data_IF_043148120084
#
_entry.id   IF_043148120084
#
_cell.length_a   1.000
_cell.length_b   1.000
_cell.length_c   1.000
_cell.angle_alpha   90.00
_cell.angle_beta   90.00
_cell.angle_gamma   90.00
#
_symmetry.space_group_name_H-M   'P 1'
#
loop_
_entity.id
_entity.type
_entity.pdbx_description
1 polymer ?
#
# COMPACT_ATOMS: atom_id res chain seq x y z
N UNK A 1 -10.54 -24.80 -2.46
CA UNK A 1 -9.55 -24.12 -1.96
C UNK A 1 -9.36 -22.54 -2.73
N UNK A 2 -9.34 -21.51 -2.62
CA UNK A 2 -9.00 -20.40 -2.73
C UNK A 2 -6.96 -20.26 -3.01
N UNK A 3 -6.63 -19.18 -4.05
CA UNK A 3 -5.12 -19.51 -4.86
C UNK A 3 -4.18 -19.70 -3.40
N UNK A 4 -4.88 -17.89 -2.48
CA UNK A 4 -3.61 -17.92 -1.21
C UNK A 4 -4.84 -18.27 -0.03
N UNK A 5 -5.66 -19.16 -0.25
CA UNK A 5 -5.98 -19.61 1.04
C UNK A 5 -4.41 -20.12 2.23
N UNK A 6 -4.73 -19.59 3.52
CA UNK A 6 -4.06 -19.91 4.91
C UNK A 6 -2.90 -18.63 4.38
N UNK A 7 -2.64 -17.73 3.75
CA UNK A 7 -1.73 -16.70 3.48
C UNK A 7 -2.10 -15.77 4.24
N UNK A 8 -1.30 -14.88 5.48
CA UNK A 8 -1.75 -13.70 6.28
C UNK A 8 -1.37 -12.33 6.16
N UNK A 9 -1.42 -11.49 5.54
CA UNK A 9 -1.14 -9.84 5.34
C UNK A 9 -1.84 -9.03 6.36
N UNK A 10 -0.63 -8.41 6.78
CA UNK A 10 -1.04 -6.80 7.44
C UNK A 10 -0.56 -6.15 6.50
N UNK A 11 -1.90 -5.56 6.66
CA UNK A 11 -1.64 -4.61 5.45
C UNK A 11 -1.85 -2.79 6.12
N UNK A 12 -0.55 -2.43 5.80
CA UNK A 12 -0.06 -0.55 6.18
C UNK A 12 -0.22 -0.19 5.40
N UNK A 13 -1.30 0.09 3.99
CA UNK A 13 -1.20 0.66 3.30
C UNK A 13 -2.54 1.42 3.52
N UNK A 14 -2.47 2.90 2.52
CA UNK A 14 -2.87 3.75 2.87
C UNK A 14 -3.72 4.45 1.02
N UNK A 15 -4.75 5.09 0.99
CA UNK A 15 -4.92 5.17 0.02
C UNK A 15 -5.11 4.22 -1.08
N UNK A 16 -4.41 4.41 -2.54
CA UNK A 16 -4.92 3.51 -3.62
C UNK A 16 -3.89 2.10 -3.84
N UNK A 17 -2.68 2.36 -4.17
CA UNK A 17 -1.40 2.15 -5.25
C UNK A 17 -1.36 0.53 -3.98
N UNK A 18 -0.87 0.70 -2.48
CA UNK A 18 -1.36 -0.53 -1.46
C UNK A 18 -2.43 -1.17 -1.16
N UNK A 19 -3.71 -0.70 -1.43
CA UNK A 19 -4.66 -1.23 -0.68
C UNK A 19 -5.40 -1.81 -2.61
N UNK A 20 -5.23 -1.32 -2.92
CA UNK A 20 -5.22 -2.22 -4.46
C UNK A 20 -4.42 -3.93 -4.38
N UNK A 21 -3.30 -3.31 -4.13
CA UNK A 21 -2.12 -4.71 -3.72
C UNK A 21 -2.96 -5.53 -2.84
N UNK A 22 -3.09 -5.26 -1.61
CA UNK A 22 -4.02 -6.07 -0.63
C UNK A 22 -5.19 -6.39 -0.41
N UNK A 23 -6.11 -5.69 -1.67
CA UNK A 23 -7.07 -6.20 -2.00
C UNK A 23 -6.90 -7.17 -3.33
N UNK A 24 -6.16 -7.34 -4.14
CA UNK A 24 -6.12 -8.37 -5.08
C UNK A 24 -6.01 -9.44 -4.14
N UNK A 25 -4.56 -9.79 -3.36
CA UNK A 25 -4.39 -10.61 -2.19
C UNK A 25 -5.54 -11.19 -1.68
N UNK A 26 -6.15 -10.21 -1.17
CA UNK A 26 -7.42 -10.83 -0.42
C UNK A 26 -8.44 -11.38 -1.30
N UNK A 27 -9.17 -10.97 -2.95
CA UNK A 27 -9.58 -11.46 -3.65
C UNK A 27 -9.02 -13.09 -3.89
N UNK A 28 -7.87 -13.23 -4.04
CA UNK A 28 -7.43 -14.59 -4.03
C UNK A 28 -7.42 -15.73 -3.01
N UNK A 29 -7.81 -15.18 -1.74
CA UNK A 29 -8.18 -16.00 -0.47
C UNK A 29 -7.06 -15.18 0.64
N UNK A 30 -6.08 -14.87 0.63
CA UNK A 30 -5.77 -14.00 1.61
C UNK A 30 -6.47 -13.85 3.25
N UNK A 31 -6.29 -13.97 3.86
CA UNK A 31 -6.17 -13.15 5.40
C UNK A 31 -6.01 -11.97 5.38
N UNK A 32 -6.69 -10.63 4.90
CA UNK A 32 -6.24 -9.49 5.27
C UNK A 32 -6.36 -8.62 6.50
N UNK A 33 -5.23 -8.39 7.25
CA UNK A 33 -5.92 -7.31 8.68
C UNK A 33 -4.88 -6.05 8.23
N UNK A 34 -6.07 -5.09 8.01
CA UNK A 34 -5.53 -3.88 7.74
C UNK A 34 -5.47 -2.69 9.17
N UNK A 35 -3.83 -2.34 9.17
CA UNK A 35 -3.58 -1.52 10.32
C UNK A 35 -4.16 -0.18 10.10
N UNK A 36 -4.67 0.16 10.82
CA UNK A 36 -5.10 1.98 10.34
C UNK A 36 -4.75 3.18 11.93
N UNK A 37 -4.72 3.92 11.63
CA UNK A 37 -4.10 4.85 12.83
C UNK A 37 -5.71 5.31 13.61
N UNK A 38 -5.46 6.15 14.71
CA UNK A 38 -6.75 6.36 15.46
C UNK A 38 -7.73 7.23 14.50
N UNK A 39 -7.29 7.88 13.59
CA UNK A 39 -8.15 8.52 12.33
C UNK A 39 -8.64 8.13 11.22
N UNK A 40 -7.87 6.41 11.20
CA UNK A 40 -8.45 5.30 10.05
C UNK A 40 -7.52 5.79 8.49
N UNK A 41 -7.64 4.93 7.46
CA UNK A 41 -6.77 5.73 6.15
C UNK A 41 -7.87 6.98 5.80
N UNK A 42 -6.77 7.73 5.49
CA UNK A 42 -7.67 8.90 4.79
C UNK A 42 -8.47 8.64 3.74
N UNK A 43 -7.98 7.35 2.88
CA UNK A 43 -9.22 7.24 2.10
C UNK A 43 -10.82 7.25 2.53
N UNK A 44 -11.25 7.02 4.05
CA UNK A 44 -12.47 6.71 4.54
C UNK A 44 -13.10 8.45 4.25
N UNK A 45 -12.12 9.20 4.15
CA UNK A 45 -12.28 10.95 3.95
C UNK A 45 -12.85 11.34 2.58
N UNK A 46 -12.02 10.40 1.72
CA UNK A 46 -12.53 10.64 0.23
C UNK A 46 -13.64 11.55 -0.04
N UNK A 47 -14.32 12.65 -0.67
CA UNK A 47 -15.07 13.56 -0.84
C UNK A 47 -16.06 13.81 0.25
N UNK A 48 -15.24 13.65 1.35
CA UNK A 48 -16.64 13.75 2.17
C UNK A 48 -17.97 13.45 2.71
N UNK A 49 -17.97 12.13 1.77
CA UNK A 49 -19.41 11.50 1.86
C UNK A 49 -19.19 10.40 3.31
N UNK A 50 -20.79 10.27 3.80
CA UNK A 50 -20.65 9.82 5.44
C UNK A 50 -19.94 7.87 5.44
N UNK A 51 -20.23 7.51 4.05
CA UNK A 51 -19.46 6.27 4.07
C UNK A 51 -18.36 6.50 2.24
N UNK A 52 -17.54 6.80 2.89
CA UNK A 52 -17.04 6.71 1.58
C UNK A 52 -16.55 5.94 -0.17
N UNK A 53 -16.86 5.83 -0.56
CA UNK A 53 -17.37 5.20 -2.14
C UNK A 53 -15.28 4.55 -2.15
N UNK A 54 -14.69 5.36 -2.07
CA UNK A 54 -13.29 5.44 -2.79
C UNK A 54 -12.42 4.47 -1.20
N UNK A 55 -12.99 3.94 -0.16
CA UNK A 55 -12.52 3.44 1.01
C UNK A 55 -13.31 2.10 0.97
N UNK A 56 -14.53 1.86 0.31
CA UNK A 56 -14.86 0.85 0.36
C UNK A 56 -14.31 0.01 -1.16
N UNK A 57 -14.22 0.81 -2.29
CA UNK A 57 -14.06 0.23 -3.66
C UNK A 57 -12.36 -0.19 -3.43
N UNK A 58 -11.72 -0.23 -2.75
CA UNK A 58 -10.11 -0.46 -2.26
C UNK A 58 -10.02 -1.19 -0.84
N UNK A 59 -11.31 -1.42 -0.34
CA UNK A 59 -10.82 -2.32 0.90
C UNK A 59 -11.89 -3.59 1.43
N UNK A 60 -12.15 -3.51 0.77
CA UNK A 60 -13.32 -4.83 0.56
C UNK A 60 -12.29 -5.79 0.68
N UNK A 61 -13.38 -7.27 2.26
CA UNK A 61 -12.35 -8.24 1.81
C UNK A 61 -11.41 -8.02 3.47
N UNK A 62 -10.87 -7.00 3.67
CA UNK A 62 -10.36 -6.95 4.92
C UNK A 62 -11.26 -6.68 6.35
N UNK A 63 -10.13 -7.23 7.58
CA UNK A 63 -10.44 -6.66 8.31
C UNK A 63 -9.72 -5.79 9.21
N UNK A 64 -9.99 -5.15 9.77
CA UNK A 64 -9.46 -3.52 10.67
C UNK A 64 -8.91 -3.79 11.55
N UNK A 65 -7.90 -2.79 11.96
CA UNK A 65 -7.46 -2.88 13.23
C UNK A 65 -7.18 -1.74 13.45
N UNK A 66 -7.62 -0.73 14.84
CA UNK A 66 -6.56 0.37 14.49
C UNK A 66 -5.76 0.28 16.07
N UNK A 67 -4.33 0.62 15.52
CA UNK A 67 -3.27 1.28 16.30
C UNK A 67 -2.80 2.18 16.31
N UNK A 68 -2.48 3.41 17.62
CA UNK A 68 -1.34 3.94 17.49
C UNK A 68 -0.26 3.95 17.22
N UNK A 69 0.55 3.69 16.36
CA UNK A 69 1.60 4.03 16.06
C UNK A 69 2.56 4.84 16.46
N UNK A 70 2.27 5.85 17.18
CA UNK A 70 2.75 7.21 17.76
C UNK A 70 3.21 6.94 18.95
N UNK A 71 2.28 5.90 19.52
CA UNK A 71 2.66 5.34 20.87
C UNK A 71 3.63 3.77 20.95
N UNK A 72 4.71 3.90 22.25
CA UNK A 72 5.27 2.76 22.35
C UNK A 72 4.12 1.06 22.40
N UNK A 73 3.22 1.65 22.78
CA UNK A 73 2.53 0.25 23.16
C UNK A 73 1.63 0.03 21.56
N UNK A 74 1.19 1.13 20.85
CA UNK A 74 0.66 0.63 19.73
C UNK A 74 1.93 0.19 18.90
N UNK A 75 2.63 0.42 18.84
CA UNK A 75 4.26 0.00 17.89
C UNK A 75 4.22 -1.49 18.20
N UNK A 76 4.56 -1.73 19.96
CA UNK A 76 4.79 -2.72 20.27
C UNK A 76 4.10 -4.11 20.08
N UNK A 77 2.60 -3.74 19.79
CA UNK A 77 1.44 -4.82 19.92
C UNK A 77 1.72 -4.98 17.93
N UNK A 78 2.13 -4.13 17.30
CA UNK A 78 2.35 -4.22 15.79
C UNK A 78 3.41 -5.73 16.08
N UNK A 79 4.62 -5.15 16.76
CA UNK A 79 5.96 -6.08 16.51
C UNK A 79 5.54 -7.34 16.94
N UNK A 80 4.85 -7.67 18.07
CA UNK A 80 3.97 -9.02 18.36
C UNK A 80 3.02 -9.51 17.23
N UNK A 81 2.30 -8.87 16.30
CA UNK A 81 1.66 -9.41 15.67
C UNK A 81 2.62 -9.86 14.59
N UNK A 82 3.81 -9.20 14.01
CA UNK A 82 4.47 -9.60 12.59
C UNK A 82 5.03 -10.80 12.66
N UNK A 83 5.59 -11.81 13.42
CA UNK A 83 5.73 -12.86 13.46
C UNK A 83 4.57 -13.89 13.22
N UNK A 84 3.55 -13.72 13.19
CA UNK A 84 2.01 -14.16 12.48
C UNK A 84 1.50 -13.95 11.50
N UNK A 85 2.67 -13.22 10.41
CA UNK A 85 2.24 -12.62 9.37
C UNK A 85 3.00 -13.05 8.27
N UNK A 86 2.46 -13.86 6.91
CA UNK A 86 3.73 -13.95 5.93
C UNK A 86 4.18 -12.95 4.89
N UNK A 87 3.21 -11.98 4.84
CA UNK A 87 3.45 -10.50 4.29
C UNK A 87 2.98 -9.56 5.09
N UNK A 88 3.45 -8.60 4.87
CA UNK A 88 3.34 -7.10 5.55
C UNK A 88 3.85 -6.06 4.31
N UNK A 89 2.84 -5.09 4.53
CA UNK A 89 2.54 -4.24 3.01
C UNK A 89 2.83 -3.15 3.14
N UNK A 90 3.49 -1.89 2.85
CA UNK A 90 3.01 -0.33 3.61
C UNK A 90 3.88 0.22 2.28
N UNK A 91 2.82 2.09 1.98
CA UNK A 91 3.49 2.65 0.91
C UNK A 91 3.59 4.37 1.72
N UNK A 92 4.00 4.31 2.95
CA UNK A 92 4.34 5.50 3.63
C UNK A 92 5.45 6.30 2.86
N UNK A 93 5.01 7.77 2.93
CA UNK A 93 6.46 8.12 2.60
C UNK A 93 7.12 8.34 3.03
N UNK A 94 8.74 8.45 2.19
CA UNK A 94 9.72 8.71 3.00
C UNK A 94 10.23 9.13 4.26
N UNK A 95 10.31 8.43 5.03
CA UNK A 95 11.63 8.38 6.45
C UNK A 95 9.88 7.86 7.43
N UNK A 96 8.80 7.76 7.13
CA UNK A 96 7.77 7.71 8.33
C UNK A 96 8.40 6.30 8.67
N UNK A 97 8.35 5.01 7.93
CA UNK A 97 8.76 3.93 8.28
C UNK A 97 9.84 3.41 9.39
N UNK A 98 10.54 4.82 9.24
CA UNK A 98 12.45 4.72 9.61
C UNK A 98 11.61 5.32 11.16
N UNK A 99 11.05 6.71 10.89
CA UNK A 99 10.41 7.08 12.53
C UNK A 99 9.69 6.37 13.36
N UNK A 100 8.94 5.11 12.41
CA UNK A 100 8.21 4.24 13.31
C UNK A 100 8.76 2.70 13.75
N UNK A 101 10.08 2.90 13.29
CA UNK A 101 11.14 1.67 13.61
C UNK A 101 10.05 0.75 13.49
N UNK A 102 9.77 0.47 12.27
CA UNK A 102 8.90 -0.85 11.61
C UNK A 102 9.70 -1.61 10.27
N UNK A 103 10.61 -1.37 9.73
CA UNK A 103 11.69 -1.65 8.87
C UNK A 103 11.91 -3.04 8.78
N UNK A 104 12.30 -3.72 7.34
CA UNK A 104 12.32 -4.51 7.33
C UNK A 104 13.49 -5.65 8.14
N UNK A 105 14.89 -4.32 8.33
CA UNK A 105 15.72 -5.03 9.14
C UNK A 105 15.34 -5.61 11.15
N UNK A 106 14.34 -4.34 10.93
CA UNK A 106 13.37 -4.66 12.56
C UNK A 106 11.98 -6.37 12.13
N UNK A 107 11.43 -5.71 11.65
CA UNK A 107 10.36 -6.92 11.10
C UNK A 107 10.99 -8.24 10.88
N UNK A 108 11.91 -7.98 10.00
CA UNK A 108 13.00 -9.52 9.28
C UNK A 108 13.43 -10.30 10.50
N UNK A 109 14.43 -9.69 11.72
CA UNK A 109 14.35 -10.28 12.79
C UNK A 109 13.52 -11.01 13.47
N UNK A 110 12.68 -10.40 13.70
CA UNK A 110 11.03 -10.83 14.20
C UNK A 110 10.76 -12.21 13.74
N UNK A 111 10.58 -12.30 11.94
CA UNK A 111 9.75 -12.39 11.16
C UNK A 111 11.20 -13.09 10.45
N UNK A 112 11.96 -14.50 10.07
CA UNK A 112 12.98 -14.21 8.88
C UNK A 112 12.26 -15.14 7.60
N UNK A 113 11.07 -15.08 7.73
CA UNK A 113 10.07 -15.33 6.52
C UNK A 113 8.87 -14.71 5.93
N UNK A 114 9.59 -13.15 6.79
CA UNK A 114 8.38 -12.29 6.20
C UNK A 114 8.78 -11.59 4.88
N UNK A 115 7.38 -11.59 4.08
CA UNK A 115 7.67 -10.78 2.96
C UNK A 115 7.76 -9.50 3.02
N UNK A 116 8.56 -8.11 3.00
CA UNK A 116 8.44 -7.10 3.36
C UNK A 116 7.98 -6.53 2.19
N UNK A 117 6.70 -5.99 1.51
CA UNK A 117 6.77 -5.05 0.44
C UNK A 117 6.61 -3.61 0.34
N UNK A 118 7.29 -2.90 -0.02
CA UNK A 118 7.48 -1.22 -0.06
C UNK A 118 6.68 -0.91 -1.54
N UNK A 119 5.72 -0.02 -1.14
CA UNK A 119 5.74 0.81 -2.36
C UNK A 119 6.27 2.51 -2.77
N UNK A 120 6.53 2.35 -3.39
CA UNK A 120 7.22 3.97 -3.27
C UNK A 120 7.24 4.61 -4.42
N UNK A 121 6.90 6.25 -5.23
CA UNK A 121 6.85 6.54 -6.42
C UNK A 121 7.84 6.41 -7.06
N UNK A 122 8.96 6.46 -6.58
CA UNK A 122 10.63 6.71 -7.14
C UNK A 122 11.20 5.79 -6.37
N UNK A 123 10.63 4.60 -5.85
CA UNK A 123 11.77 3.60 -5.44
C UNK A 123 12.28 3.82 -4.08
N UNK A 124 13.38 2.73 -3.50
CA UNK A 124 14.10 3.25 -2.41
C UNK A 124 15.31 3.98 -2.32
N UNK A 125 15.69 4.18 -3.99
CA UNK A 125 17.61 4.57 -3.80
C UNK A 125 17.65 5.69 -5.64
N UNK A 126 18.33 5.83 -5.68
CA UNK A 126 18.45 7.03 -6.28
C UNK A 126 17.83 8.84 -6.05
N UNK A 127 18.02 9.33 -7.51
CA UNK A 127 18.16 11.09 -7.37
C UNK A 127 16.50 11.77 -6.60
N UNK A 128 15.54 10.63 -6.62
CA UNK A 128 14.43 11.15 -6.60
C UNK A 128 13.59 10.30 -5.29
N UNK A 129 14.16 9.25 -4.70
CA UNK A 129 14.30 8.42 -3.63
C UNK A 129 13.15 9.44 -2.48
N UNK A 130 13.53 10.47 -2.37
CA UNK A 130 12.64 11.35 -1.22
C UNK A 130 11.32 11.78 -1.63
N UNK A 131 11.64 11.97 -2.89
CA UNK A 131 9.86 12.43 -3.53
C UNK A 131 8.60 12.02 -3.57
N UNK A 132 7.76 12.54 -2.76
CA UNK A 132 6.67 12.20 -2.78
C UNK A 132 5.63 11.73 -3.86
N UNK A 133 5.04 11.17 -4.36
CA UNK A 133 4.32 10.57 -5.74
C UNK A 133 2.81 10.30 -5.35
N UNK A 134 1.96 10.48 -6.42
CA UNK A 134 0.56 10.54 -6.25
C UNK A 134 0.05 9.75 -7.55
N UNK A 135 -0.66 8.86 -8.10
CA UNK A 135 -1.14 8.51 -9.01
C UNK A 135 -0.95 9.15 -10.52
N UNK A 136 -0.72 10.70 -10.32
CA UNK A 136 -0.88 11.78 -11.70
C UNK A 136 0.97 12.09 -11.71
N UNK A 137 1.71 11.85 -10.48
CA UNK A 137 2.93 12.78 -10.88
C UNK A 137 3.65 11.36 -11.17
N UNK A 138 3.54 10.01 -10.62
CA UNK A 138 3.87 8.56 -10.88
C UNK A 138 3.50 8.93 -13.20
N UNK A 139 2.38 8.92 -13.74
CA UNK A 139 1.76 8.93 -14.82
C UNK A 139 3.08 10.02 -15.90
N UNK A 140 3.31 11.21 -15.27
CA UNK A 140 3.83 12.47 -15.52
C UNK A 140 5.27 12.01 -15.67
N UNK A 141 5.82 11.36 -14.91
CA UNK A 141 7.25 11.14 -14.64
C UNK A 141 7.20 9.77 -15.76
N UNK A 142 6.33 8.63 -16.16
CA UNK A 142 6.35 7.57 -16.74
C UNK A 142 6.25 8.27 -18.03
N UNK A 143 5.86 9.06 -18.52
CA UNK A 143 5.90 9.84 -19.65
C UNK A 143 3.84 9.47 -20.51
N UNK A 144 3.84 9.13 -19.82
CA UNK A 144 2.16 8.86 -20.19
C UNK A 144 1.23 9.66 -20.55
N UNK A 145 1.22 10.97 -19.66
CA UNK A 145 0.95 12.28 -20.18
C UNK A 145 1.50 12.58 -21.73
N UNK A 146 2.34 12.38 -21.97
CA UNK A 146 3.13 13.17 -23.33
C UNK A 146 2.87 12.13 -24.32
N UNK A 147 2.38 10.49 -24.23
CA UNK A 147 1.62 10.18 -25.54
C UNK A 147 -0.04 9.75 -25.46
N UNK A 148 -0.70 10.66 -24.37
CA UNK A 148 -1.61 10.82 -24.26
C UNK A 148 -2.63 11.85 -24.93
N UNK A 149 -2.99 12.11 -25.74
CA UNK A 149 -4.00 13.14 -26.30
C UNK A 149 -3.90 13.38 -27.44
N UNK A 150 -4.27 14.73 -28.30
CA UNK A 150 -4.25 14.58 -29.51
C UNK A 150 -2.37 15.32 -29.32
N UNK A 151 -2.20 15.72 -31.20
CA UNK A 151 -0.91 15.32 -32.06
C UNK A 151 -0.66 16.71 -31.05
N UNK A 152 -1.39 17.42 -31.65
CA UNK A 152 -0.99 19.16 -31.18
C UNK A 152 -1.50 19.66 -30.05
N UNK A 153 -2.44 18.74 -29.09
CA UNK A 153 -2.87 19.24 -27.67
C UNK A 153 -1.86 19.14 -26.81
N UNK A 154 -2.12 19.58 -25.87
CA UNK A 154 -1.46 19.42 -24.49
C UNK A 154 -1.32 18.18 -23.51
N UNK A 155 -0.15 17.62 -23.36
CA UNK A 155 -0.08 16.62 -22.13
C UNK A 155 -1.54 15.84 -21.86
N UNK A 156 -2.16 14.79 -21.96
CA UNK A 156 -3.57 14.47 -21.76
C UNK A 156 -3.45 13.64 -20.18
N UNK A 157 -3.52 13.93 -19.35
CA UNK A 157 -3.60 12.42 -18.02
C UNK A 157 -4.97 11.72 -18.50
N UNK A 158 -4.35 10.58 -17.90
CA UNK A 158 -5.46 9.21 -18.42
C UNK A 158 -6.63 8.78 -17.10
N UNK A 159 -7.62 8.55 -17.84
CA UNK A 159 -9.01 8.38 -17.04
C UNK A 159 -8.26 7.10 -16.14
N UNK A 160 -8.24 6.31 -15.95
CA UNK A 160 -7.94 5.31 -15.15
C UNK A 160 -6.37 5.15 -13.93
N UNK A 161 -6.24 5.19 -13.27
CA UNK A 161 -5.42 5.29 -12.01
C UNK A 161 -4.01 4.45 -12.37
N UNK A 162 -3.66 4.18 -13.41
CA UNK A 162 -2.47 2.96 -13.92
C UNK A 162 -1.38 3.37 -13.25
N UNK A 163 -0.99 4.39 -12.74
CA UNK A 163 0.48 4.65 -11.64
C UNK A 163 -0.12 4.14 -10.64
N UNK A 164 -1.10 4.20 -9.77
CA UNK A 164 -1.59 3.63 -8.70
C UNK A 164 -1.73 2.32 -8.33
N UNK A 165 -3.41 1.72 -8.82
CA UNK A 165 -3.62 0.76 -8.86
C UNK A 165 -2.86 -0.33 -10.08
N UNK A 166 -2.25 0.19 -11.12
CA UNK A 166 -1.33 -0.38 -12.10
C UNK A 166 0.01 -0.63 -10.99
N UNK A 167 1.01 -0.45 -10.21
CA UNK A 167 1.78 -0.55 -9.54
C UNK A 167 0.79 -1.94 -8.55
N UNK A 168 -0.22 -1.60 -7.63
CA UNK A 168 -0.88 -2.28 -6.83
C UNK A 168 -1.08 -3.77 -7.31
N UNK A 169 -1.40 -3.90 -8.56
CA UNK A 169 -1.20 -5.20 -9.45
C UNK A 169 0.27 -6.02 -9.39
N UNK A 170 1.13 -4.94 -10.25
CA UNK A 170 2.68 -5.12 -10.06
C UNK A 170 3.29 -5.80 -8.60
N UNK A 171 3.02 -5.20 -7.48
CA UNK A 171 3.57 -5.41 -6.19
C UNK A 171 2.46 -6.73 -6.06
N UNK A 172 1.47 -7.09 -5.95
CA UNK A 172 0.28 -8.27 -5.63
C UNK A 172 1.11 -9.38 -6.35
N UNK A 173 1.42 -9.22 -7.75
CA UNK A 173 2.28 -10.08 -8.43
C UNK A 173 3.51 -10.54 -8.13
N UNK A 174 4.17 -9.95 -7.20
CA UNK A 174 5.56 -9.89 -7.05
C UNK A 174 5.59 -10.64 -5.35
N UNK A 175 4.34 -10.25 -4.25
CA UNK A 175 4.59 -10.97 -3.55
C UNK A 175 4.06 -12.24 -3.81
N UNK A 176 3.52 -12.66 -4.84
CA UNK A 176 3.11 -14.06 -5.11
C UNK A 176 3.89 -14.97 -5.64
N UNK A 177 5.23 -14.40 -6.43
CA UNK A 177 6.56 -14.91 -6.61
C UNK A 177 7.85 -15.11 -6.00
N UNK A 178 7.69 -14.01 -4.58
CA UNK A 178 8.69 -14.65 -3.43
C UNK A 178 8.20 -15.51 -2.61
#
# INVERSE_FOLDING_TARGET
MAALEGMRVLDMTQYEAGTSCTQYLAWLGADVVKVEGPSGDPGRQVRGETVSQYFLNYNSNKRSVVLNLASSEGRELLLQMAPHYDVFVENYGPGVIEKLNIGYDVLGELNPGLIYARIKGFGLTGPYANYKSYDWVAQASAGTFSVTGEVDGPPTVVGPTIGDTGTGIQMALAITSA
#
